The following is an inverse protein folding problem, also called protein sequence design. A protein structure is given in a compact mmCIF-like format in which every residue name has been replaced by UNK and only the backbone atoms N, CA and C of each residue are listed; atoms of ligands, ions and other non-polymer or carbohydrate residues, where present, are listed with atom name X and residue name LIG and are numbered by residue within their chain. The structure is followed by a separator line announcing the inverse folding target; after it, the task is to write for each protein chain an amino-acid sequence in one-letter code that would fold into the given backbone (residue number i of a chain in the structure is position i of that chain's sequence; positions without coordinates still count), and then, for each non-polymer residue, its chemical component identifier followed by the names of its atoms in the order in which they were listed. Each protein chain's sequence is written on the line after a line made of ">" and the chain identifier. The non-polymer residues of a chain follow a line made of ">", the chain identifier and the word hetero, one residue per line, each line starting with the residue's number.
data_IF_177714154313
#
_entry.id   IF_177714154313
#
_cell.length_a   1.000
_cell.length_b   1.000
_cell.length_c   1.000
_cell.angle_alpha   90.00
_cell.angle_beta   90.00
_cell.angle_gamma   90.00
#
_symmetry.space_group_name_H-M   'P 1'
#
loop_
_entity.id
_entity.type
_entity.pdbx_description
1 polymer ?
#
# COMPACT_ATOMS: atom_id res chain seq x y z
N UNK A 1 -1.26 -5.34 -10.74
CA UNK A 1 -0.37 -6.31 -9.92
C UNK A 1 0.15 -7.27 -11.10
N UNK A 2 -0.16 -7.08 -12.54
CA UNK A 2 0.34 -7.96 -13.63
C UNK A 2 1.72 -7.87 -13.57
N UNK A 3 2.28 -6.73 -13.37
CA UNK A 3 4.01 -6.89 -13.51
C UNK A 3 5.06 -7.39 -12.89
N UNK A 4 4.59 -7.30 -11.34
CA UNK A 4 5.16 -8.29 -10.15
C UNK A 4 4.76 -9.81 -10.26
N UNK A 5 3.74 -9.71 -10.87
CA UNK A 5 3.06 -11.48 -11.07
C UNK A 5 4.15 -12.02 -12.08
N UNK A 6 4.08 -10.82 -13.40
CA UNK A 6 4.35 -11.93 -14.62
C UNK A 6 6.26 -11.80 -14.84
N UNK A 7 6.62 -10.79 -13.75
CA UNK A 7 8.01 -10.12 -14.20
C UNK A 7 8.99 -10.89 -12.91
N UNK A 8 8.43 -11.53 -11.59
CA UNK A 8 9.15 -11.98 -10.36
C UNK A 8 8.69 -13.50 -10.43
N UNK A 9 6.99 -13.58 -9.88
CA UNK A 9 6.44 -14.20 -9.26
C UNK A 9 6.86 -15.75 -9.81
N UNK A 10 6.31 -15.56 -11.08
CA UNK A 10 5.44 -16.78 -12.16
C UNK A 10 7.20 -17.90 -12.75
N UNK A 11 8.50 -16.66 -12.73
CA UNK A 11 9.63 -16.70 -13.04
C UNK A 11 10.43 -17.20 -11.95
N UNK A 12 10.25 -16.94 -10.73
CA UNK A 12 10.29 -17.66 -9.33
C UNK A 12 9.84 -19.23 -9.15
N UNK A 13 8.80 -18.91 -9.25
CA UNK A 13 7.87 -20.46 -8.98
C UNK A 13 8.26 -21.29 -10.09
N UNK A 14 8.22 -21.30 -11.28
CA UNK A 14 8.69 -22.02 -12.00
C UNK A 14 9.97 -22.74 -12.37
N UNK A 15 10.88 -21.75 -11.35
CA UNK A 15 12.61 -22.32 -11.01
C UNK A 15 12.28 -23.19 -9.86
N UNK A 16 11.76 -22.80 -8.96
CA UNK A 16 11.33 -23.28 -7.87
C UNK A 16 10.55 -24.95 -7.79
N UNK A 17 9.43 -24.81 -8.86
CA UNK A 17 8.73 -25.86 -9.04
C UNK A 17 9.78 -26.96 -8.60
N UNK A 18 10.72 -28.03 -9.88
CA UNK A 18 11.33 -28.96 -9.84
C UNK A 18 11.70 -29.00 -8.95
N UNK A 19 12.33 -28.34 -7.70
CA UNK A 19 13.30 -28.74 -6.12
C UNK A 19 11.85 -28.85 -5.37
N UNK A 20 10.69 -29.23 -5.99
CA UNK A 20 9.43 -29.26 -4.75
C UNK A 20 9.35 -27.94 -3.59
N UNK A 21 9.74 -26.94 -3.95
CA UNK A 21 9.81 -25.81 -3.39
C UNK A 21 8.68 -24.73 -3.67
N UNK A 22 7.96 -24.35 -2.84
CA UNK A 22 6.57 -23.33 -2.80
C UNK A 22 7.40 -22.28 -2.65
N UNK A 23 6.28 -21.27 -3.39
CA UNK A 23 6.84 -19.88 -3.59
C UNK A 23 6.29 -19.22 -2.21
N UNK A 24 6.20 -19.31 -1.20
CA UNK A 24 5.66 -19.37 0.55
C UNK A 24 6.75 -17.39 0.77
N UNK A 25 5.71 -16.92 1.56
CA UNK A 25 5.74 -15.25 2.05
C UNK A 25 7.59 -15.26 2.25
N UNK A 26 8.50 -16.08 2.92
CA UNK A 26 9.37 -16.21 3.29
C UNK A 26 10.40 -16.37 2.07
N UNK A 27 10.31 -17.74 1.69
CA UNK A 27 10.70 -17.37 0.10
C UNK A 27 10.78 -16.53 -0.75
N UNK A 28 9.49 -16.00 -0.86
CA UNK A 28 9.15 -14.64 -1.79
C UNK A 28 10.30 -13.26 -1.28
N UNK A 29 9.87 -13.12 -0.02
CA UNK A 29 11.06 -12.01 0.52
C UNK A 29 12.44 -12.25 0.31
N UNK A 30 12.77 -13.48 0.50
CA UNK A 30 14.67 -13.68 0.24
C UNK A 30 14.85 -13.36 -0.95
N UNK A 31 14.10 -13.41 -2.16
CA UNK A 31 14.47 -13.03 -3.72
C UNK A 31 13.50 -12.30 -3.85
N UNK A 32 12.95 -11.57 -3.64
CA UNK A 32 12.26 -10.12 -3.55
C UNK A 32 13.45 -8.89 -3.65
N UNK A 33 13.91 -8.80 -2.48
CA UNK A 33 14.97 -7.91 -2.68
C UNK A 33 15.88 -7.67 -3.45
N UNK A 34 16.55 -8.92 -3.88
CA UNK A 34 17.68 -8.99 -5.03
C UNK A 34 16.97 -8.75 -6.26
N UNK A 35 15.67 -9.25 -6.49
CA UNK A 35 15.10 -8.97 -7.89
C UNK A 35 14.19 -7.44 -7.98
N UNK A 36 14.20 -6.69 -7.10
CA UNK A 36 14.27 -5.32 -6.28
C UNK A 36 15.35 -4.71 -7.27
N UNK A 37 16.48 -4.98 -6.28
CA UNK A 37 17.69 -4.11 -6.95
C UNK A 37 18.21 -4.46 -8.09
N UNK A 38 18.33 -5.78 -8.66
CA UNK A 38 19.32 -6.33 -9.84
C UNK A 38 18.06 -6.25 -11.21
N UNK A 39 17.09 -6.09 -10.72
CA UNK A 39 16.34 -6.55 -11.96
C UNK A 39 15.12 -5.50 -11.94
N UNK A 40 13.89 -5.05 -10.93
CA UNK A 40 12.82 -4.73 -11.41
C UNK A 40 13.74 -2.62 -11.31
N UNK A 41 14.47 -2.36 -10.17
CA UNK A 41 14.84 -0.94 -10.74
C UNK A 41 15.91 -0.81 -11.66
N UNK A 42 16.71 -2.00 -11.98
CA UNK A 42 17.76 -1.18 -12.83
C UNK A 42 16.82 -1.05 -14.56
N UNK A 43 15.93 -1.74 -14.94
CA UNK A 43 15.17 -2.28 -15.96
C UNK A 43 14.81 -0.57 -16.32
N UNK A 44 14.59 -0.27 -17.49
CA UNK A 44 13.58 0.85 -18.46
C UNK A 44 12.02 -0.06 -18.21
N UNK A 45 11.84 1.04 -17.59
CA UNK A 45 10.31 1.13 -16.99
C UNK A 45 9.09 1.61 -18.33
N UNK A 46 8.17 0.53 -18.35
CA UNK A 46 7.99 1.35 -19.91
C UNK A 46 6.97 2.64 -19.65
N UNK A 47 6.51 2.73 -18.75
CA UNK A 47 5.53 4.28 -18.70
C UNK A 47 6.40 5.60 -18.00
N UNK A 48 7.60 5.03 -17.63
CA UNK A 48 8.66 6.28 -16.83
C UNK A 48 9.97 6.28 -18.02
N UNK A 49 9.85 5.50 -19.39
CA UNK A 49 10.57 5.28 -20.16
C UNK A 49 12.38 5.84 -19.82
N UNK A 50 12.54 5.32 -18.61
CA UNK A 50 13.62 5.31 -18.04
C UNK A 50 13.76 4.23 -16.99
N UNK A 51 14.96 4.07 -15.83
CA UNK A 51 15.35 3.19 -15.11
C UNK A 51 14.82 3.66 -13.78
N UNK A 52 14.03 2.90 -12.55
CA UNK A 52 13.68 3.28 -11.62
C UNK A 52 14.40 4.28 -10.76
N UNK A 53 15.56 3.33 -10.76
CA UNK A 53 16.87 3.95 -9.62
C UNK A 53 17.37 5.55 -10.36
N UNK A 54 17.70 5.75 -11.39
CA UNK A 54 18.11 6.98 -11.86
C UNK A 54 17.08 7.80 -12.07
N UNK A 55 15.64 7.86 -11.59
CA UNK A 55 14.45 8.38 -11.86
C UNK A 55 14.16 8.81 -10.13
N UNK A 56 14.11 7.82 -9.66
CA UNK A 56 14.26 8.26 -8.21
C UNK A 56 15.56 9.00 -7.52
N UNK A 57 16.80 9.12 -8.10
CA UNK A 57 17.39 10.43 -7.60
C UNK A 57 17.08 11.50 -7.90
N UNK A 58 16.52 11.74 -8.69
CA UNK A 58 15.86 13.25 -9.44
C UNK A 58 14.47 13.23 -8.45
N UNK A 59 13.68 12.80 -8.11
CA UNK A 59 12.58 12.89 -7.61
C UNK A 59 12.47 13.08 -6.41
N UNK A 60 13.41 12.37 -5.54
CA UNK A 60 13.78 12.49 -3.89
C UNK A 60 14.55 13.37 -3.39
N UNK A 61 14.87 14.78 -4.58
CA UNK A 61 15.11 15.79 -4.34
C UNK A 61 14.03 16.69 -4.26
N UNK A 62 12.89 16.29 -4.34
CA UNK A 62 11.87 17.04 -4.72
C UNK A 62 10.41 16.66 -3.17
N UNK A 63 11.66 15.50 -2.87
CA UNK A 63 10.26 14.78 -1.47
C UNK A 63 10.46 15.74 -0.54
N UNK A 64 9.47 16.05 0.18
CA UNK A 64 9.50 16.66 1.82
C UNK A 64 10.21 15.68 2.90
N UNK A 65 10.84 16.54 3.77
CA UNK A 65 11.25 15.44 5.00
C UNK A 65 9.89 14.98 5.32
N UNK A 66 10.87 13.26 6.01
CA UNK A 66 9.47 12.46 6.70
C UNK A 66 8.90 13.13 7.44
N UNK A 67 7.69 13.26 7.91
CA UNK A 67 6.92 13.81 8.89
C UNK A 67 7.76 13.47 10.36
N UNK A 68 7.63 14.15 11.20
CA UNK A 68 8.60 13.75 13.18
C UNK A 68 8.04 12.41 13.01
N UNK A 69 8.91 11.54 13.76
CA UNK A 69 8.51 10.28 14.41
C UNK A 69 6.99 10.44 15.50
N UNK A 70 6.06 9.66 14.93
CA UNK A 70 4.97 9.82 15.90
C UNK A 70 5.48 9.70 17.23
N UNK A 71 5.33 10.26 18.23
CA UNK A 71 5.60 10.46 19.56
C UNK A 71 4.88 9.28 20.15
N UNK A 72 4.90 8.21 20.51
CA UNK A 72 3.98 7.11 20.69
C UNK A 72 2.76 7.88 21.98
N UNK A 73 2.35 8.11 21.50
CA UNK A 73 0.87 9.05 21.82
C UNK A 73 0.12 8.02 22.86
N UNK A 74 0.76 7.58 24.33
CA UNK A 74 -0.02 7.01 24.93
C UNK A 74 -1.96 7.35 24.61
N UNK A 75 -2.51 6.98 23.75
CA UNK A 75 -3.79 7.03 23.54
C UNK A 75 -4.48 6.46 24.76
N UNK A 76 -4.78 7.77 25.42
CA UNK A 76 -5.66 7.64 26.89
C UNK A 76 -7.15 7.87 26.57
N UNK A 77 -7.07 6.35 26.15
CA UNK A 77 -8.53 6.56 25.96
C UNK A 77 -9.97 7.13 26.89
N UNK A 78 -9.61 8.55 27.33
CA UNK A 78 -10.31 8.91 28.17
C UNK A 78 -12.03 7.79 28.65
N UNK A 79 -11.94 7.23 29.48
CA UNK A 79 -13.54 6.50 29.93
C UNK A 79 -14.93 7.27 29.11
N UNK A 80 -14.53 8.99 29.31
CA UNK A 80 -15.90 9.58 28.74
C UNK A 80 -15.92 9.43 27.05
N UNK A 81 -14.69 8.58 26.62
CA UNK A 81 -15.27 8.43 24.53
C UNK A 81 -15.96 7.51 24.99
N UNK A 82 -16.44 6.47 25.60
CA UNK A 82 -16.28 5.31 25.89
C UNK A 82 -17.82 5.53 25.64
N UNK A 83 -18.73 6.32 26.46
CA UNK A 83 -20.08 7.24 26.74
C UNK A 83 -20.35 7.90 25.62
N UNK A 84 -20.29 7.19 24.51
CA UNK A 84 -21.37 7.78 23.13
C UNK A 84 -22.65 8.09 24.12
N UNK A 85 -23.09 9.32 24.20
CA UNK A 85 -24.26 9.28 24.74
C UNK A 85 -25.55 8.44 23.85
N UNK A 86 -26.27 8.08 24.40
CA UNK A 86 -27.41 7.35 23.68
C UNK A 86 -28.28 8.42 22.71
N UNK A 87 -28.02 9.70 22.83
CA UNK A 87 -28.48 10.21 21.77
C UNK A 87 -27.19 9.97 20.28
N UNK A 88 -28.56 9.77 19.01
CA UNK A 88 -27.96 9.36 17.72
C UNK A 88 -26.99 11.12 17.55
N UNK A 89 -25.74 10.67 17.53
CA UNK A 89 -24.89 11.64 16.38
C UNK A 89 -25.02 11.99 15.38
N UNK A 90 -26.33 11.30 14.57
CA UNK A 90 -26.96 11.09 13.48
C UNK A 90 -28.21 11.88 13.18
N UNK A 91 -29.01 12.82 12.38
CA UNK A 91 -30.21 13.04 12.41
C UNK A 91 -31.22 12.06 12.31
N UNK A 92 -32.18 12.24 12.51
CA UNK A 92 -33.78 11.26 12.03
C UNK A 92 -33.76 10.53 10.44
N UNK A 93 -33.70 10.07 9.96
CA UNK A 93 -33.66 9.68 8.66
C UNK A 93 -34.98 10.06 7.76
N UNK A 94 -35.29 10.92 8.37
CA UNK A 94 -36.12 11.95 7.36
C UNK A 94 -35.85 13.02 7.36
N UNK A 95 -35.26 13.37 7.74
CA UNK A 95 -34.27 14.48 7.65
C UNK A 95 -33.69 14.43 6.12
N UNK A 96 -32.38 13.02 5.65
CA UNK A 96 -32.14 12.89 4.42
C UNK A 96 -33.09 12.60 3.05
N UNK A 97 -34.64 12.03 3.67
CA UNK A 97 -35.92 12.56 2.49
C UNK A 97 -36.00 13.84 2.02
N UNK A 98 -35.48 14.76 2.91
CA UNK A 98 -35.75 15.89 2.18
C UNK A 98 -34.63 16.60 1.65
N UNK A 99 -33.85 15.92 1.29
CA UNK A 99 -32.17 16.33 0.27
C UNK A 99 -32.36 15.13 -1.02
N UNK A 100 -32.96 13.85 -0.70
CA UNK A 100 -33.17 13.04 -2.03
C UNK A 100 -34.63 13.35 -2.73
N UNK A 101 -35.01 14.52 -2.31
CA UNK A 101 -36.15 14.66 -3.64
C UNK A 101 -35.38 15.19 -4.39
N UNK A 102 -35.07 14.31 -5.48
CA UNK A 102 -34.21 14.92 -6.76
C UNK A 102 -33.78 13.74 -7.50
N UNK A 103 -34.85 12.49 -8.19
CA UNK A 103 -34.22 11.86 -9.08
C UNK A 103 -35.63 11.06 -9.56
N UNK A 104 -36.22 12.12 -10.02
CA UNK A 104 -37.64 11.06 -10.96
C UNK A 104 -37.59 11.78 -11.90
#
# INVERSE_FOLDING_TARGET
>A
MQYTRNSFYIPLMTRLRPLGIAVDVETANRYGLRWLHDVANQRKHETIQTRPCDRWLEEQQSMLALPPEKKQYHVQVDEKLVTFDRQPLHHPLSIYDTFCKGAA
#
